data_IF_145451843535
#
_entry.id   IF_145451843535
#
_cell.length_a   1.000
_cell.length_b   1.000
_cell.length_c   1.000
_cell.angle_alpha   90.00
_cell.angle_beta   90.00
_cell.angle_gamma   90.00
#
_symmetry.space_group_name_H-M   'P 1'
#
loop_
_entity.id
_entity.type
_entity.pdbx_description
1 polymer ?
#
# COMPACT_ATOMS: atom_id res chain seq x y z
N UNK A 1 -17.52 6.02 -13.57
CA UNK A 1 -16.16 5.60 -13.59
C UNK A 1 -15.98 5.66 -14.98
N UNK A 2 -14.62 6.06 -15.28
CA UNK A 2 -13.93 6.05 -16.50
C UNK A 2 -13.16 4.54 -16.49
N UNK A 3 -14.11 3.89 -17.65
CA UNK A 3 -12.93 2.33 -17.47
C UNK A 3 -12.01 2.21 -17.31
N UNK A 4 -11.53 3.16 -18.15
CA UNK A 4 -9.80 3.14 -18.96
C UNK A 4 -9.22 3.67 -18.08
N UNK A 5 -9.48 4.53 -17.13
CA UNK A 5 -8.73 5.67 -16.06
C UNK A 5 -8.73 4.70 -15.01
N UNK A 6 -9.54 3.79 -14.64
CA UNK A 6 -9.47 2.68 -13.68
C UNK A 6 -8.40 1.72 -13.60
N UNK A 7 -8.73 1.12 -14.94
CA UNK A 7 -7.69 -0.05 -14.82
C UNK A 7 -5.95 0.57 -15.13
N UNK A 8 -6.19 1.47 -15.90
CA UNK A 8 -5.04 2.26 -15.85
C UNK A 8 -4.47 2.59 -14.53
N UNK A 9 -5.00 3.31 -13.22
CA UNK A 9 -5.12 3.70 -12.04
C UNK A 9 -4.18 2.51 -11.60
N UNK A 10 -5.25 1.28 -11.56
CA UNK A 10 -4.80 0.04 -10.61
C UNK A 10 -3.28 -0.72 -11.32
N UNK A 11 -3.24 -0.60 -12.41
CA UNK A 11 -1.79 -1.32 -12.83
C UNK A 11 -0.82 -0.59 -11.97
N UNK A 12 -0.81 1.17 -12.65
CA UNK A 12 -0.06 2.22 -11.92
C UNK A 12 0.09 2.21 -10.26
N UNK A 13 -0.95 1.82 -9.90
CA UNK A 13 -0.97 1.66 -8.03
C UNK A 13 0.11 -0.21 -7.58
N UNK A 14 -0.42 -0.60 -8.39
CA UNK A 14 -0.01 -2.43 -8.32
C UNK A 14 1.79 -2.33 -8.44
N UNK A 15 2.02 -1.71 -9.44
CA UNK A 15 3.32 -1.16 -9.86
C UNK A 15 4.36 -0.48 -8.77
N UNK A 16 3.59 0.46 -8.35
CA UNK A 16 4.06 1.29 -7.46
C UNK A 16 4.10 0.62 -5.99
N UNK A 17 3.17 0.06 -5.81
CA UNK A 17 3.00 -0.76 -4.47
C UNK A 17 4.20 -2.00 -4.27
N UNK A 18 3.84 -3.09 -5.42
CA UNK A 18 5.23 -3.62 -5.66
C UNK A 18 6.76 -3.25 -5.05
N UNK A 19 6.96 -1.98 -6.23
CA UNK A 19 7.96 -1.42 -6.26
C UNK A 19 8.55 -1.27 -4.53
N UNK A 20 7.47 -0.71 -4.07
CA UNK A 20 8.28 0.15 -2.52
C UNK A 20 8.03 -0.89 -1.74
N UNK A 21 7.17 -2.28 -1.96
CA UNK A 21 7.17 -3.14 -0.94
C UNK A 21 8.78 -3.90 -0.79
N UNK A 22 8.99 -4.10 -2.41
CA UNK A 22 10.56 -5.26 -2.45
C UNK A 22 12.02 -3.62 -1.74
N UNK A 23 12.06 -2.65 -2.46
CA UNK A 23 12.38 -1.25 -1.35
C UNK A 23 12.75 -1.52 -0.25
N UNK A 24 11.34 -1.19 0.79
CA UNK A 24 11.12 -1.23 1.77
C UNK A 24 11.15 -3.05 2.59
N UNK A 25 10.10 -3.60 2.27
CA UNK A 25 10.71 -4.90 3.00
C UNK A 25 12.17 -6.07 2.62
N UNK A 26 12.27 -5.76 1.56
CA UNK A 26 13.08 -6.88 0.65
C UNK A 26 14.70 -5.67 0.62
N UNK A 27 14.90 -4.42 1.31
CA UNK A 27 16.11 -4.01 1.49
C UNK A 27 16.13 -3.31 2.69
N UNK A 28 15.40 -2.52 3.04
CA UNK A 28 15.21 -1.52 4.44
C UNK A 28 15.03 -2.35 5.55
N UNK A 29 14.32 -3.47 5.45
CA UNK A 29 13.71 -4.08 6.61
C UNK A 29 14.67 -5.95 6.46
N UNK A 30 15.04 -5.94 5.67
CA UNK A 30 15.73 -7.69 5.31
C UNK A 30 16.04 -7.61 6.47
N UNK A 31 17.67 -6.61 7.46
CA UNK A 31 17.85 -7.19 8.59
C UNK A 31 17.36 -7.63 9.62
N UNK A 32 16.10 -6.71 10.05
CA UNK A 32 15.65 -6.82 10.87
C UNK A 32 14.60 -8.53 11.04
N UNK A 33 13.63 -8.74 9.27
CA UNK A 33 13.35 -9.79 9.31
C UNK A 33 14.62 -10.97 9.58
N UNK A 34 15.46 -11.43 9.28
CA UNK A 34 16.72 -11.71 9.52
C UNK A 34 16.99 -12.11 10.98
N UNK A 35 16.79 -11.11 11.87
CA UNK A 35 16.74 -11.31 13.31
C UNK A 35 15.38 -12.15 14.27
N UNK A 36 14.43 -11.50 13.06
CA UNK A 36 13.22 -11.89 13.55
C UNK A 36 12.37 -13.85 12.90
N UNK A 37 13.13 -13.95 12.37
CA UNK A 37 13.36 -15.48 11.08
C UNK A 37 12.74 -16.11 12.09
N UNK A 38 12.50 -16.57 13.51
CA UNK A 38 11.56 -17.83 14.23
C UNK A 38 9.88 -17.51 13.69
N UNK A 39 9.49 -15.77 13.46
CA UNK A 39 8.51 -15.19 13.37
C UNK A 39 8.12 -15.89 11.90
N UNK A 40 8.75 -16.06 11.41
CA UNK A 40 8.05 -16.12 9.69
C UNK A 40 8.56 -17.39 9.01
N UNK A 41 7.70 -18.21 7.73
CA UNK A 41 7.82 -19.13 7.11
C UNK A 41 9.58 -19.47 7.12
N UNK A 42 9.44 -20.11 6.55
CA UNK A 42 11.44 -20.76 6.53
C UNK A 42 11.65 -20.34 5.29
N UNK A 43 12.72 -19.32 4.46
CA UNK A 43 13.08 -18.97 3.43
C UNK A 43 12.35 -20.13 2.02
N UNK A 44 12.73 -20.87 2.07
CA UNK A 44 12.63 -22.71 1.19
C UNK A 44 11.61 -22.97 0.95
N UNK A 45 10.61 -22.22 2.01
CA UNK A 45 9.28 -22.43 1.47
C UNK A 45 8.42 -21.36 0.96
N UNK A 46 9.07 -19.78 1.17
CA UNK A 46 8.62 -18.63 0.97
C UNK A 46 8.02 -18.57 -0.52
N UNK A 47 8.81 -19.29 -1.72
CA UNK A 47 8.60 -19.26 -3.12
C UNK A 47 7.44 -19.46 -3.42
N UNK A 48 6.17 -20.85 -2.37
CA UNK A 48 5.52 -21.36 -2.70
C UNK A 48 4.01 -20.33 -2.35
N UNK A 49 4.41 -19.33 -1.99
CA UNK A 49 3.13 -18.54 -1.03
C UNK A 49 3.54 -16.80 -1.46
N UNK A 50 4.49 -17.13 -2.19
CA UNK A 50 4.41 -15.39 -3.36
C UNK A 50 3.37 -15.18 -4.28
N UNK A 51 3.00 -16.22 -4.53
CA UNK A 51 1.48 -16.01 -5.58
C UNK A 51 0.12 -15.67 -4.70
N UNK A 52 0.64 -16.11 -3.10
CA UNK A 52 -0.32 -14.92 -2.38
C UNK A 52 -0.31 -13.86 -1.72
N UNK A 53 1.00 -13.56 -2.02
CA UNK A 53 1.35 -11.86 -1.45
C UNK A 53 0.95 -11.09 -3.14
N UNK A 54 1.44 -11.43 -4.18
CA UNK A 54 1.18 -10.73 -5.12
C UNK A 54 -0.41 -10.56 -5.43
N UNK A 55 -1.48 -11.53 -5.43
CA UNK A 55 -2.71 -11.50 -5.47
C UNK A 55 -3.48 -10.77 -4.21
N UNK A 56 -2.50 -10.61 -3.54
CA UNK A 56 -2.91 -9.73 -1.84
C UNK A 56 -2.82 -8.48 -2.78
N UNK A 57 -1.80 -8.03 -3.19
CA UNK A 57 -1.09 -6.94 -3.50
C UNK A 57 -2.02 -6.21 -4.70
N UNK A 58 -2.81 -7.11 -5.77
CA UNK A 58 -3.70 -6.59 -6.65
C UNK A 58 -4.74 -6.43 -6.10
N UNK A 59 -5.20 -7.18 -5.39
CA UNK A 59 -6.63 -7.12 -4.76
C UNK A 59 -6.80 -6.07 -3.76
N UNK A 60 -6.39 -5.29 -3.04
CA UNK A 60 -5.67 -4.23 -2.21
C UNK A 60 -5.57 -2.88 -3.33
N UNK A 61 -4.64 -3.28 -4.42
CA UNK A 61 -4.69 -1.86 -5.12
C UNK A 61 -5.70 -1.40 -6.00
N UNK A 62 -6.09 -2.50 -6.54
CA UNK A 62 -7.61 -2.30 -7.09
C UNK A 62 -8.83 -1.63 -5.94
N UNK A 63 -8.86 -2.29 -4.60
CA UNK A 63 -9.59 -1.92 -4.26
C UNK A 63 -9.70 -0.73 -3.59
N UNK A 64 -8.39 -0.02 -3.62
CA UNK A 64 -7.38 1.36 -3.30
C UNK A 64 -8.42 2.02 -4.29
N UNK A 65 -7.94 1.77 -5.26
CA UNK A 65 -8.56 2.84 -6.48
C UNK A 65 -9.87 2.83 -6.87
N UNK A 66 -10.60 1.79 -6.14
CA UNK A 66 -12.22 1.81 -6.08
C UNK A 66 -12.61 2.66 -5.15
N UNK A 67 -12.01 2.46 -4.12
CA UNK A 67 -12.75 3.47 -2.97
C UNK A 67 -12.15 5.23 -3.62
N UNK A 68 -10.91 5.12 -3.84
CA UNK A 68 -10.77 6.88 -4.47
C UNK A 68 -12.15 7.54 -5.29
N UNK A 69 -12.24 6.36 -6.27
CA UNK A 69 -13.33 6.71 -7.39
C UNK A 69 -15.13 6.91 -6.26
N UNK A 70 -15.23 6.19 -5.49
CA UNK A 70 -16.37 6.76 -5.15
C UNK A 70 -16.17 7.84 -3.92
N UNK A 71 -15.24 7.96 -3.30
CA UNK A 71 -15.20 8.66 -2.25
C UNK A 71 -15.26 10.47 -3.09
N UNK A 72 -14.01 10.23 -4.04
CA UNK A 72 -13.16 11.40 -4.68
C UNK A 72 -13.69 11.85 -5.78
N UNK A 73 -14.22 13.13 -5.83
CA UNK A 73 -14.64 13.56 -7.48
C UNK A 73 -13.42 14.61 -8.04
N UNK A 74 -13.29 15.02 -7.62
CA UNK A 74 -11.93 16.50 -8.29
C UNK A 74 -10.97 15.59 -8.62
N UNK A 75 -10.26 14.72 -7.84
CA UNK A 75 -8.97 14.33 -8.46
C UNK A 75 -8.10 15.55 -8.07
N UNK A 76 -7.41 15.79 -7.36
CA UNK A 76 -6.44 16.79 -6.86
C UNK A 76 -5.24 16.40 -5.93
N UNK A 77 -3.49 16.41 -6.09
CA UNK A 77 -2.64 16.01 -5.67
C UNK A 77 -2.87 15.99 -3.50
N UNK A 78 -3.66 17.02 -3.38
CA UNK A 78 -4.10 17.09 -1.58
C UNK A 78 -4.92 16.06 -1.42
N UNK A 79 -6.11 15.94 -2.34
CA UNK A 79 -7.26 14.80 -2.21
C UNK A 79 -7.10 13.40 -2.07
N UNK A 80 -5.87 13.31 -3.31
CA UNK A 80 -5.18 11.72 -2.63
C UNK A 80 -4.52 11.90 -1.69
N UNK A 81 -3.48 12.74 -1.17
CA UNK A 81 -2.68 12.64 -0.49
C UNK A 81 -3.24 12.26 1.39
N UNK A 82 -4.41 13.22 1.15
CA UNK A 82 -5.87 12.54 2.65
C UNK A 82 -6.26 11.55 1.93
N UNK A 83 -6.56 10.84 0.65
CA UNK A 83 -7.18 9.49 0.74
C UNK A 83 -6.48 8.67 1.50
N UNK A 84 -5.31 8.58 1.02
CA UNK A 84 -4.17 7.36 0.93
C UNK A 84 -3.34 7.80 2.45
N UNK A 85 -3.72 8.76 3.38
CA UNK A 85 -3.63 9.26 4.81
C UNK A 85 -4.54 8.20 5.76
N UNK A 86 -5.96 8.84 4.78
CA UNK A 86 -7.46 7.85 5.65
C UNK A 86 -7.13 6.64 5.42
N UNK A 87 -6.52 5.98 4.55
CA UNK A 87 -6.72 4.10 4.35
C UNK A 87 -5.88 4.53 5.53
N UNK A 88 -4.39 4.62 5.29
CA UNK A 88 -2.98 4.29 6.23
C UNK A 88 -3.86 4.44 7.25
N UNK A 89 -4.27 4.66 8.15
CA UNK A 89 -5.23 4.80 9.34
C UNK A 89 -5.81 3.56 9.90
N UNK A 90 -6.21 3.07 9.10
CA UNK A 90 -7.29 1.27 8.70
C UNK A 90 -5.73 0.87 8.89
N UNK A 91 -5.06 0.81 8.19
CA UNK A 91 -3.53 -0.39 8.46
C UNK A 91 -2.75 -0.01 9.44
N UNK A 92 -2.90 1.06 10.31
CA UNK A 92 -1.96 1.41 11.64
C UNK A 92 -3.29 0.68 12.53
N UNK A 93 -4.44 0.61 12.51
CA UNK A 93 -5.17 -0.10 13.65
C UNK A 93 -4.71 -1.69 13.44
N UNK A 94 -5.01 -1.91 12.68
CA UNK A 94 -4.18 -3.64 11.78
C UNK A 94 -2.59 -3.60 12.23
N UNK A 95 -2.28 -2.99 12.26
CA UNK A 95 -0.59 -3.56 12.58
C UNK A 95 -0.30 -3.19 14.40
N UNK A 96 -1.29 -2.58 15.11
CA UNK A 96 -1.48 -2.71 16.25
C UNK A 96 -1.72 -3.51 16.94
N UNK A 97 -2.97 -4.15 16.22
CA UNK A 97 -4.10 -5.41 16.65
C UNK A 97 -2.80 -6.56 15.97
N UNK A 98 -2.18 -6.67 15.54
CA UNK A 98 -1.06 -7.58 15.03
C UNK A 98 0.22 -7.51 16.03
N UNK A 99 0.36 -6.61 16.57
CA UNK A 99 1.59 -6.25 17.54
C UNK A 99 1.07 -6.88 19.22
N UNK A 100 -0.29 -6.94 19.17
CA UNK A 100 -0.97 -7.38 20.39
C UNK A 100 -0.84 -8.91 20.24
N UNK A 101 -1.45 -9.78 19.06
CA UNK A 101 -1.25 -10.84 19.22
C UNK A 101 -0.15 -11.89 18.35
N UNK A 102 1.03 -10.67 18.04
CA UNK A 102 1.73 -11.65 17.68
C UNK A 102 3.49 -11.27 18.65
N UNK A 103 4.43 -12.05 18.69
CA UNK A 103 5.68 -11.12 19.67
C UNK A 103 6.72 -10.34 18.71
N UNK A 104 6.00 -9.51 17.86
CA UNK A 104 6.85 -8.75 17.42
C UNK A 104 7.32 -7.64 17.74
N UNK A 105 8.59 -7.40 17.63
CA UNK A 105 9.48 -6.08 18.02
C UNK A 105 8.83 -4.96 17.63
N UNK A 106 8.66 -3.85 18.67
CA UNK A 106 7.64 -2.92 18.77
C UNK A 106 8.47 -1.91 17.90
N UNK A 107 9.91 -2.21 17.52
CA UNK A 107 10.28 -1.00 16.35
C UNK A 107 10.48 -1.43 14.60
N UNK A 108 9.72 -2.95 15.12
CA UNK A 108 9.56 -3.28 13.58
C UNK A 108 8.04 -2.87 13.32
N UNK A 109 6.99 -2.76 14.36
CA UNK A 109 5.69 -2.60 14.21
C UNK A 109 5.98 -1.04 13.81
N UNK A 110 6.63 -0.03 14.61
CA UNK A 110 6.80 1.56 13.77
C UNK A 110 7.27 1.64 12.28
N UNK A 111 8.51 0.64 12.27
CA UNK A 111 8.40 0.92 11.04
C UNK A 111 7.64 0.92 9.47
N UNK A 112 6.96 -0.46 9.50
CA UNK A 112 5.86 -1.18 9.56
C UNK A 112 4.64 0.14 9.31
N UNK A 113 4.03 1.14 10.29
CA UNK A 113 3.81 2.39 10.69
C UNK A 113 4.10 3.27 9.48
N UNK A 114 5.30 3.70 9.42
CA UNK A 114 6.03 4.68 9.02
C UNK A 114 5.74 4.58 7.39
N UNK A 115 6.27 3.23 6.99
CA UNK A 115 6.35 2.66 5.44
C UNK A 115 4.89 2.38 4.91
N UNK A 116 3.79 1.61 5.55
CA UNK A 116 2.37 2.00 4.97
C UNK A 116 1.69 3.33 5.15
N UNK A 117 1.91 3.80 6.05
CA UNK A 117 1.49 6.07 5.67
C UNK A 117 2.19 6.51 4.19
N UNK A 118 3.26 5.92 4.45
CA UNK A 118 4.24 6.82 3.61
C UNK A 118 3.55 6.24 1.76
N UNK A 119 3.89 5.31 2.31
CA UNK A 119 3.15 4.21 0.48
C UNK A 119 1.51 4.59 0.04
N UNK A 120 0.53 4.49 1.52
CA UNK A 120 -1.03 4.75 0.92
C UNK A 120 -0.73 6.01 0.25
N UNK A 121 0.19 7.32 1.31
CA UNK A 121 -0.19 8.77 0.53
C UNK A 121 0.40 8.84 -0.38
N UNK A 122 1.45 8.13 -0.75
CA UNK A 122 2.13 7.95 -2.12
C UNK A 122 1.27 7.43 -3.61
N UNK A 123 0.82 6.25 -2.88
CA UNK A 123 -0.05 5.50 -3.84
C UNK A 123 -1.55 6.60 -4.12
N UNK A 124 -2.05 7.30 -2.90
CA UNK A 124 -3.03 7.98 -2.86
C UNK A 124 -2.89 9.51 -4.35
N UNK A 125 -1.62 10.02 -4.36
CA UNK A 125 -1.14 10.79 -5.17
C UNK A 125 -1.41 10.75 -6.36
N UNK A 126 -1.06 9.29 -7.14
CA UNK A 126 -0.67 8.44 -8.14
C UNK A 126 -2.37 8.38 -9.08
N UNK A 127 -3.24 7.81 -8.00
CA UNK A 127 -4.48 7.50 -8.13
C UNK A 127 -4.86 9.66 -8.64
N UNK A 128 -5.09 10.08 -7.84
CA UNK A 128 -5.37 11.13 -8.09
C UNK A 128 -5.34 12.21 -9.28
N UNK A 129 -3.44 12.27 -9.54
CA UNK A 129 -2.79 12.40 -10.16
C UNK A 129 -3.78 11.98 -12.19
N UNK A 130 -3.89 10.47 -12.01
CA UNK A 130 -4.35 10.07 -12.66
C UNK A 130 -5.99 10.09 -13.08
N UNK A 131 -6.84 10.11 -12.35
CA UNK A 131 -8.09 10.58 -12.29
C UNK A 131 -8.32 12.53 -12.30
N UNK A 132 -7.46 13.48 -12.35
CA UNK A 132 -7.45 14.14 -12.24
C UNK A 132 -8.45 15.17 -13.50
N UNK A 133 -9.09 15.77 -13.31
CA UNK A 133 -10.23 16.21 -14.22
C UNK A 133 -9.20 17.47 -15.07
N UNK A 134 -8.91 17.89 -16.76
CA UNK A 134 -9.37 18.72 -17.20
C UNK A 134 -9.73 19.67 -16.88
N UNK A 135 -9.64 20.94 -15.88
CA UNK A 135 -9.77 21.91 -15.77
C UNK A 135 -9.94 22.41 -17.08
N UNK A 136 -11.09 22.69 -17.47
CA UNK A 136 -11.98 23.73 -18.55
C UNK A 136 -11.67 24.65 -18.14
N UNK A 137 -10.24 25.60 -18.23
CA UNK A 137 -10.32 26.74 -18.28
C UNK A 137 -11.12 27.51 -19.57
N UNK A 138 -12.43 27.78 -19.67
CA UNK A 138 -12.74 28.96 -20.01
C UNK A 138 -12.53 30.11 -19.96
#
# INVERSE_FOLDING_TARGET
MNAKKFILASIAVTIFIMAFDFLFHGMYMANTYEQTASLWRPHETMNKYMIWMILGQIIMSVGFVALFTKAFKRGGIAEGAIYGLLVAIVFIGSNLIMYAVAPYPMSMVISWIIGVTIQLVLAGIIVAFIYKSKSNHA
#
